data_IF_655987185436
#
_entry.id   IF_655987185436
#
_cell.length_a   1.000
_cell.length_b   1.000
_cell.length_c   1.000
_cell.angle_alpha   90.00
_cell.angle_beta   90.00
_cell.angle_gamma   90.00
#
_symmetry.space_group_name_H-M   'P 1'
#
loop_
_entity.id
_entity.type
_entity.pdbx_description
1 polymer ?
#
# COMPACT_ATOMS: atom_id res chain seq x y z
N UNK A 1 -54.17 -43.69 35.13
CA UNK A 1 -54.15 -42.15 34.82
C UNK A 1 -52.85 -41.35 35.51
N UNK A 2 -52.36 -40.14 34.87
CA UNK A 2 -51.30 -40.18 34.35
C UNK A 2 -50.72 -39.15 35.00
N UNK A 3 -49.36 -38.41 34.49
CA UNK A 3 -48.50 -38.32 33.66
C UNK A 3 -47.14 -37.79 33.79
N UNK A 4 -46.02 -37.92 33.02
CA UNK A 4 -45.99 -37.48 31.62
C UNK A 4 -44.91 -36.26 31.74
N UNK A 5 -43.88 -35.24 31.05
CA UNK A 5 -43.13 -36.03 30.26
C UNK A 5 -41.80 -35.31 30.06
N UNK A 6 -40.58 -36.07 30.09
CA UNK A 6 -39.78 -35.79 29.43
C UNK A 6 -38.65 -34.39 29.37
N UNK A 7 -37.54 -34.87 30.37
CA UNK A 7 -36.04 -33.90 29.98
C UNK A 7 -35.23 -34.61 29.01
N UNK A 8 -34.81 -33.70 27.77
CA UNK A 8 -34.32 -34.86 26.87
C UNK A 8 -32.85 -34.59 26.58
N UNK A 9 -32.09 -34.51 27.15
CA UNK A 9 -30.74 -34.49 26.65
C UNK A 9 -30.50 -35.27 25.05
N UNK A 10 -29.79 -34.48 24.42
CA UNK A 10 -29.26 -35.10 23.21
C UNK A 10 -27.80 -34.47 23.40
N UNK A 11 -26.81 -35.68 23.92
CA UNK A 11 -25.12 -35.29 23.16
C UNK A 11 -25.10 -36.05 21.45
N UNK A 12 -24.61 -35.12 20.94
CA UNK A 12 -24.58 -35.69 19.82
C UNK A 12 -22.64 -35.15 19.46
N UNK A 13 -22.43 -36.85 19.35
CA UNK A 13 -20.76 -36.62 19.40
C UNK A 13 -20.21 -36.36 18.02
N UNK A 14 -19.02 -36.09 17.96
CA UNK A 14 -18.12 -36.12 16.63
C UNK A 14 -18.25 -37.38 15.93
N UNK A 15 -18.53 -37.03 14.21
CA UNK A 15 -17.83 -38.43 13.16
C UNK A 15 -17.02 -37.53 12.53
N UNK A 16 -15.94 -37.70 12.66
CA UNK A 16 -14.56 -37.60 11.68
C UNK A 16 -15.24 -37.76 10.18
N UNK A 17 -14.81 -36.63 9.27
CA UNK A 17 -15.07 -37.05 8.04
C UNK A 17 -13.76 -37.19 7.42
N UNK A 18 -14.13 -38.61 6.64
CA UNK A 18 -13.12 -39.38 5.76
C UNK A 18 -13.51 -39.31 4.43
N UNK A 19 -12.26 -38.57 3.82
CA UNK A 19 -12.91 -38.68 2.24
C UNK A 19 -12.74 -39.64 1.85
N UNK A 20 -13.96 -39.49 0.00
CA UNK A 20 -14.26 -40.66 -0.59
C UNK A 20 -13.19 -41.39 -1.41
N UNK A 21 -13.11 -42.99 -1.33
CA UNK A 21 -12.08 -43.26 -2.21
C UNK A 21 -13.29 -43.96 -3.17
N UNK A 22 -12.98 -43.43 -4.84
CA UNK A 22 -13.53 -44.27 -5.54
C UNK A 22 -13.27 -45.75 -6.02
N UNK A 23 -14.03 -46.73 -6.31
CA UNK A 23 -14.34 -47.44 -6.47
C UNK A 23 -15.00 -48.13 -7.95
N UNK A 24 -14.46 -49.59 -8.43
CA UNK A 24 -14.78 -50.07 -9.98
C UNK A 24 -16.00 -50.05 -9.69
N UNK A 25 -15.81 -50.58 -10.85
CA UNK A 25 -17.52 -51.06 -11.01
C UNK A 25 -17.69 -52.62 -10.50
N UNK A 26 -17.01 -53.51 -10.14
CA UNK A 26 -16.46 -54.33 -9.25
C UNK A 26 -16.29 -54.88 -7.81
N UNK A 27 -16.06 -53.42 -7.09
CA UNK A 27 -16.43 -53.66 -6.02
C UNK A 27 -14.96 -53.51 -5.25
N UNK A 28 -13.63 -54.28 -5.10
CA UNK A 28 -12.59 -54.45 -5.14
C UNK A 28 -11.91 -53.38 -4.23
N UNK A 29 -11.27 -53.12 -3.56
CA UNK A 29 -10.24 -52.50 -3.00
C UNK A 29 -9.10 -52.85 -3.22
N UNK A 30 -7.92 -52.28 -4.23
CA UNK A 30 -6.66 -52.47 -3.86
C UNK A 30 -5.92 -51.99 -3.09
N UNK A 31 -5.33 -52.86 -1.82
CA UNK A 31 -3.72 -52.46 -1.16
C UNK A 31 -2.25 -52.83 -2.38
N UNK A 32 -1.75 -51.35 -2.02
CA UNK A 32 -0.24 -51.41 -2.75
C UNK A 32 0.46 -51.67 -1.15
N UNK A 33 1.10 -52.60 -1.35
CA UNK A 33 2.38 -53.20 -0.74
C UNK A 33 3.44 -53.50 -1.38
N UNK A 34 4.49 -52.33 -1.33
CA UNK A 34 5.98 -52.46 -1.67
C UNK A 34 6.55 -53.81 -1.08
N UNK A 35 7.48 -54.44 -1.67
CA UNK A 35 8.50 -55.30 -1.69
C UNK A 35 9.42 -55.46 -2.43
N UNK A 36 10.63 -55.84 -2.25
CA UNK A 36 11.77 -55.54 -2.65
C UNK A 36 12.71 -57.17 -3.09
N UNK A 37 13.42 -57.13 -4.22
CA UNK A 37 14.41 -57.83 -4.85
C UNK A 37 14.28 -59.90 -4.68
N UNK A 38 15.36 -60.54 -5.28
CA UNK A 38 16.34 -59.67 -5.88
C UNK A 38 17.34 -60.44 -7.40
N UNK A 39 18.39 -60.17 -7.47
CA UNK A 39 19.69 -61.00 -8.36
C UNK A 39 19.91 -61.23 -9.47
N UNK A 40 21.31 -61.42 -10.09
CA UNK A 40 22.17 -61.95 -10.70
C UNK A 40 21.98 -61.78 -12.04
N UNK A 41 22.98 -61.41 -13.20
CA UNK A 41 24.60 -61.69 -13.00
C UNK A 41 24.64 -60.32 -14.12
N UNK A 42 25.91 -60.15 -14.12
CA UNK A 42 27.75 -60.59 -14.41
C UNK A 42 28.08 -60.69 -16.02
N UNK A 43 28.87 -59.50 -16.16
CA UNK A 43 30.01 -59.66 -17.00
C UNK A 43 30.33 -58.04 -17.83
N UNK A 44 31.05 -57.23 -17.27
CA UNK A 44 32.58 -57.41 -17.86
C UNK A 44 32.85 -56.86 -19.51
N UNK A 45 33.11 -55.73 -19.38
CA UNK A 45 34.39 -55.69 -20.81
C UNK A 45 34.42 -54.08 -20.45
N UNK A 46 35.87 -53.24 -20.24
CA UNK A 46 36.45 -52.01 -20.90
C UNK A 46 37.68 -52.57 -21.08
N UNK A 47 38.63 -52.20 -22.42
CA UNK A 47 38.61 -51.01 -22.52
C UNK A 47 38.96 -50.52 -24.09
N UNK A 48 39.17 -48.81 -24.00
CA UNK A 48 40.04 -48.61 -24.78
C UNK A 48 40.15 -48.17 -26.81
N UNK A 49 39.98 -47.34 -27.37
CA UNK A 49 41.39 -46.76 -27.88
C UNK A 49 40.25 -45.28 -28.62
N UNK A 50 41.28 -44.36 -29.44
CA UNK A 50 42.25 -43.27 -30.05
C UNK A 50 41.24 -43.36 -31.28
N UNK A 51 41.00 -42.11 -31.35
CA UNK A 51 40.31 -41.42 -33.09
C UNK A 51 40.58 -40.13 -33.06
N UNK A 52 41.70 -39.26 -33.71
CA UNK A 52 41.95 -37.84 -33.96
C UNK A 52 40.83 -37.84 -35.32
N UNK A 53 40.49 -37.00 -35.94
CA UNK A 53 40.84 -34.86 -35.99
C UNK A 53 40.09 -35.15 -37.24
N UNK A 54 39.32 -33.88 -37.86
CA UNK A 54 39.59 -33.54 -39.02
C UNK A 54 39.39 -31.80 -38.88
N UNK A 55 40.38 -30.68 -38.93
CA UNK A 55 40.25 -28.91 -39.54
C UNK A 55 39.22 -29.00 -40.59
N UNK A 56 38.46 -27.74 -40.59
CA UNK A 56 38.20 -27.04 -42.05
C UNK A 56 38.08 -26.02 -41.87
N UNK A 57 38.97 -24.56 -42.05
CA UNK A 57 38.66 -23.30 -42.56
C UNK A 57 37.31 -22.80 -42.70
N UNK A 58 36.97 -21.69 -42.42
CA UNK A 58 37.05 -20.69 -43.45
C UNK A 58 36.22 -19.19 -43.16
N UNK A 59 36.93 -17.90 -43.33
CA UNK A 59 36.59 -16.74 -42.98
C UNK A 59 37.54 -16.08 -44.39
N UNK A 60 37.85 -15.44 -45.15
CA UNK A 60 37.12 -14.00 -44.48
C UNK A 60 36.21 -13.38 -46.06
N UNK A 61 35.48 -12.81 -46.03
CA UNK A 61 35.22 -11.45 -46.87
C UNK A 61 34.43 -10.26 -46.35
N UNK A 62 35.54 -9.13 -46.35
CA UNK A 62 34.89 -7.39 -46.23
C UNK A 62 33.88 -7.44 -47.41
N UNK A 63 33.30 -5.48 -46.87
CA UNK A 63 32.61 -5.13 -47.48
C UNK A 63 31.88 -3.68 -46.86
N UNK A 64 32.31 -2.69 -46.89
CA UNK A 64 32.49 -0.79 -47.23
C UNK A 64 31.17 -0.50 -47.91
N UNK A 65 30.81 0.88 -47.49
CA UNK A 65 30.09 2.03 -48.05
C UNK A 65 28.57 1.85 -48.48
N UNK A 66 27.93 2.85 -47.63
CA UNK A 66 28.04 4.15 -48.31
C UNK A 66 27.30 4.76 -49.49
N UNK A 67 26.57 5.61 -49.23
CA UNK A 67 26.20 6.30 -50.79
C UNK A 67 24.28 6.47 -50.49
N UNK A 68 23.89 8.18 -49.82
CA UNK A 68 23.78 9.01 -50.66
C UNK A 68 22.70 8.96 -51.78
N UNK A 69 21.38 9.66 -51.40
CA UNK A 69 20.70 10.54 -52.73
C UNK A 69 20.00 10.05 -52.86
N UNK A 70 18.64 10.53 -53.35
CA UNK A 70 17.23 10.38 -54.18
C UNK A 70 16.28 11.36 -53.41
N UNK A 71 16.39 12.36 -53.61
CA UNK A 71 14.85 13.20 -53.31
C UNK A 71 14.12 12.86 -54.48
N UNK A 72 12.65 12.76 -54.19
CA UNK A 72 11.78 13.39 -55.32
C UNK A 72 10.19 13.59 -54.74
N UNK A 73 10.36 15.16 -54.81
CA UNK A 73 8.97 15.82 -54.35
C UNK A 73 7.82 14.83 -54.81
N UNK A 74 7.11 15.26 -54.04
CA UNK A 74 5.42 15.00 -54.63
C UNK A 74 4.26 15.46 -53.66
N UNK A 75 3.48 16.51 -54.19
CA UNK A 75 3.05 17.33 -53.51
C UNK A 75 1.56 17.03 -53.52
N UNK A 76 1.07 17.21 -52.52
CA UNK A 76 -0.59 17.31 -52.23
C UNK A 76 -1.35 17.65 -51.37
N UNK A 77 -1.99 18.53 -52.03
CA UNK A 77 -2.94 19.63 -50.54
C UNK A 77 -3.68 18.74 -49.70
N UNK A 78 -4.05 20.15 -48.61
CA UNK A 78 -4.83 20.22 -47.55
C UNK A 78 -6.15 19.34 -47.14
N UNK A 79 -6.09 18.96 -45.87
CA UNK A 79 -6.78 19.72 -45.18
C UNK A 79 -6.52 20.11 -43.39
N UNK A 80 -6.60 21.12 -43.30
CA UNK A 80 -6.26 21.30 -42.02
C UNK A 80 -7.26 20.99 -40.82
N UNK A 81 -6.91 20.70 -39.17
CA UNK A 81 -7.62 20.59 -38.34
C UNK A 81 -6.35 20.70 -37.44
N UNK A 82 -6.70 22.32 -36.62
CA UNK A 82 -5.56 22.84 -36.01
C UNK A 82 -6.21 22.92 -34.12
N UNK A 83 -5.06 21.65 -33.53
CA UNK A 83 -5.47 21.49 -31.83
C UNK A 83 -4.97 22.63 -31.60
N UNK A 84 -5.66 23.28 -30.11
CA UNK A 84 -4.55 24.84 -29.60
C UNK A 84 -4.34 24.32 -28.37
N UNK A 85 -2.60 24.53 -28.44
CA UNK A 85 -2.05 24.92 -27.30
C UNK A 85 -2.95 25.59 -26.07
N UNK A 86 -3.10 24.86 -24.90
CA UNK A 86 -3.50 25.37 -23.61
C UNK A 86 -2.69 26.42 -22.84
N UNK A 87 -2.32 27.54 -23.24
CA UNK A 87 -1.30 27.83 -22.75
C UNK A 87 -2.18 28.97 -21.70
N UNK A 88 -2.46 29.03 -20.28
CA UNK A 88 -3.02 29.71 -19.43
C UNK A 88 -2.09 31.01 -19.51
N UNK A 89 -3.07 31.91 -20.01
CA UNK A 89 -2.76 33.42 -19.61
C UNK A 89 -3.90 34.09 -19.09
N UNK A 90 -3.80 34.68 -17.82
CA UNK A 90 -4.79 35.29 -17.64
C UNK A 90 -5.46 36.44 -18.30
N UNK A 91 -6.43 36.85 -18.53
CA UNK A 91 -7.54 37.75 -19.09
C UNK A 91 -7.95 38.32 -17.87
N UNK A 92 -7.53 39.97 -17.95
CA UNK A 92 -8.17 40.93 -16.74
C UNK A 92 -9.62 41.19 -16.99
N UNK A 93 -9.91 41.36 -18.04
CA UNK A 93 -11.51 41.89 -18.93
C UNK A 93 -12.63 41.47 -18.94
N UNK A 94 -13.36 41.09 -17.97
CA UNK A 94 -14.58 40.44 -17.30
C UNK A 94 -15.45 41.24 -16.60
N UNK A 95 -15.61 42.84 -16.63
CA UNK A 95 -16.43 42.97 -15.79
C UNK A 95 -17.94 43.49 -16.17
N UNK A 96 -18.75 42.57 -15.76
CA UNK A 96 -20.37 43.45 -16.66
C UNK A 96 -20.67 44.60 -15.65
N UNK A 97 -20.68 45.66 -16.34
CA UNK A 97 -21.00 46.78 -16.13
C UNK A 97 -22.18 47.24 -15.10
N UNK A 98 -22.24 48.53 -14.63
CA UNK A 98 -22.87 48.98 -13.77
C UNK A 98 -22.28 50.73 -13.02
N UNK A 99 -22.71 51.28 -14.11
CA UNK A 99 -22.65 53.05 -13.67
C UNK A 99 -21.72 53.60 -14.17
N UNK A 100 -21.82 54.13 -15.14
CA UNK A 100 -20.99 55.60 -15.78
C UNK A 100 -22.01 56.59 -15.03
N UNK A 101 -21.61 57.74 -15.04
CA UNK A 101 -21.32 58.85 -15.29
C UNK A 101 -20.74 59.82 -14.33
N UNK A 102 -19.67 60.62 -14.91
CA UNK A 102 -19.42 61.98 -14.55
C UNK A 102 -18.90 62.55 -13.44
N UNK A 103 -17.62 62.83 -13.67
CA UNK A 103 -16.68 63.34 -12.83
C UNK A 103 -16.96 65.15 -13.63
N UNK A 104 -16.69 65.94 -13.59
CA UNK A 104 -16.50 67.26 -14.23
C UNK A 104 -17.36 68.57 -14.22
N UNK A 105 -17.77 69.54 -12.76
CA UNK A 105 -18.24 69.95 -12.39
C UNK A 105 -17.93 71.52 -11.29
N UNK A 106 -16.54 71.78 -11.84
CA UNK A 106 -15.87 73.07 -11.05
C UNK A 106 -17.71 73.70 -10.78
N UNK A 107 -18.41 74.16 -9.12
CA UNK A 107 -18.93 75.47 -9.26
C UNK A 107 -18.20 76.02 -7.80
N UNK A 108 -17.46 76.76 -7.48
CA UNK A 108 -17.73 77.81 -6.39
C UNK A 108 -18.60 77.98 -5.55
N UNK A 109 -19.17 77.23 -4.88
CA UNK A 109 -20.09 76.68 -3.55
C UNK A 109 -19.07 77.91 -2.79
N UNK A 110 -19.86 79.03 -1.66
CA UNK A 110 -19.51 79.53 -0.52
C UNK A 110 -19.23 78.85 0.64
N UNK A 111 -18.57 79.54 1.64
CA UNK A 111 -18.19 78.25 2.63
C UNK A 111 -19.33 78.65 3.67
N UNK A 112 -19.76 77.18 4.53
CA UNK A 112 -20.24 77.07 5.37
C UNK A 112 -19.60 77.73 6.82
N UNK A 113 -20.50 78.99 7.70
CA UNK A 113 -20.21 78.92 8.61
C UNK A 113 -19.66 77.84 9.82
N UNK A 114 -18.90 78.93 10.63
CA UNK A 114 -17.83 77.63 12.09
C UNK A 114 -18.95 77.53 12.49
N UNK A 115 -19.56 76.02 12.63
CA UNK A 115 -20.25 75.73 14.04
C UNK A 115 -19.07 74.83 14.84
N UNK A 116 -19.52 75.57 16.37
CA UNK A 116 -18.65 75.85 17.31
C UNK A 116 -17.85 74.83 17.45
N UNK A 117 -16.70 74.33 17.80
CA UNK A 117 -16.10 73.30 18.73
C UNK A 117 -16.50 72.25 19.45
N UNK A 118 -17.22 71.35 19.19
CA UNK A 118 -16.97 70.05 19.59
C UNK A 118 -15.37 69.17 19.89
N UNK A 119 -15.25 68.94 21.63
CA UNK A 119 -13.55 68.68 21.64
C UNK A 119 -13.86 67.24 21.43
N UNK A 120 -11.97 67.18 21.24
CA UNK A 120 -12.11 65.57 21.29
C UNK A 120 -12.64 65.20 22.11
N UNK A 121 -13.61 63.66 21.12
CA UNK A 121 -14.58 62.61 21.85
C UNK A 121 -12.67 62.14 22.23
N UNK A 122 -12.63 61.75 23.44
CA UNK A 122 -12.53 60.41 24.53
C UNK A 122 -11.80 59.61 23.92
N UNK A 123 -9.89 59.99 23.61
CA UNK A 123 -9.36 59.22 24.17
C UNK A 123 -9.70 58.02 25.34
N UNK A 124 -10.14 57.00 24.96
CA UNK A 124 -10.21 55.97 26.05
C UNK A 124 -8.82 55.66 26.94
N UNK A 125 -8.21 56.17 28.20
CA UNK A 125 -7.50 56.09 28.68
C UNK A 125 -7.28 54.22 29.42
N UNK A 126 -6.45 53.56 28.49
CA UNK A 126 -6.57 52.67 28.72
C UNK A 126 -5.61 52.89 30.41
N UNK A 127 -6.57 52.64 31.08
CA UNK A 127 -6.19 52.26 32.72
C UNK A 127 -5.70 51.37 32.61
N UNK A 128 -3.86 51.29 32.69
CA UNK A 128 -2.92 50.23 32.93
C UNK A 128 -3.81 49.80 34.54
N UNK A 129 -4.51 48.68 34.52
CA UNK A 129 -4.89 48.45 35.85
C UNK A 129 -4.35 47.37 36.83
N UNK A 130 -2.86 48.00 37.32
CA UNK A 130 -1.91 47.14 37.65
C UNK A 130 -2.78 46.60 38.50
N UNK A 131 -2.56 45.20 38.37
CA UNK A 131 -3.23 44.03 38.81
C UNK A 131 -1.59 44.19 40.12
N UNK A 132 -2.58 43.87 41.38
CA UNK A 132 -1.87 43.90 42.54
C UNK A 132 -0.96 42.37 42.51
N UNK A 133 0.45 42.71 43.32
CA UNK A 133 1.24 41.41 42.54
C UNK A 133 0.76 40.42 43.12
N UNK A 134 -0.25 40.20 44.62
CA UNK A 134 -0.61 39.25 44.80
C UNK A 134 -1.74 38.54 43.44
N UNK A 135 -2.60 39.40 43.15
CA UNK A 135 -3.30 38.76 42.05
C UNK A 135 -3.00 38.38 40.81
N UNK A 136 -1.83 39.16 40.65
CA UNK A 136 -0.74 38.17 39.61
C UNK A 136 -0.58 37.09 39.51
N UNK A 137 0.26 36.70 40.98
CA UNK A 137 0.56 35.36 41.40
C UNK A 137 -0.27 34.41 41.80
N UNK A 138 -1.46 35.14 42.07
CA UNK A 138 -2.85 33.77 42.26
C UNK A 138 -3.17 33.51 40.69
N UNK A 139 -3.30 34.14 39.95
CA UNK A 139 -3.97 33.92 38.30
C UNK A 139 -2.87 32.96 37.73
N UNK A 140 -1.51 33.28 38.08
CA UNK A 140 -0.65 32.61 37.24
C UNK A 140 -0.56 31.12 37.96
N UNK A 141 -0.15 31.27 38.97
CA UNK A 141 -0.18 29.74 40.14
C UNK A 141 -1.88 28.82 39.62
N UNK A 142 -3.05 29.36 39.25
CA UNK A 142 -4.55 28.58 38.91
C UNK A 142 -4.30 28.30 37.41
N UNK A 143 -3.11 29.19 36.62
CA UNK A 143 -3.21 28.89 35.08
C UNK A 143 -2.18 27.79 35.34
N UNK A 144 -1.46 27.50 35.80
CA UNK A 144 -0.25 26.51 35.99
C UNK A 144 -0.64 25.01 36.26
N UNK A 145 -1.85 25.39 37.84
CA UNK A 145 -2.58 23.89 38.03
C UNK A 145 -3.37 23.46 37.06
N UNK A 146 -4.33 24.55 36.30
CA UNK A 146 -5.07 24.20 35.41
C UNK A 146 -4.63 23.43 34.19
N UNK A 147 -3.49 23.61 33.78
CA UNK A 147 -2.84 23.29 32.94
C UNK A 147 -1.80 21.87 33.31
N UNK A 148 -1.10 21.74 34.37
CA UNK A 148 -0.88 20.64 34.80
C UNK A 148 -2.13 19.70 35.14
N UNK A 149 -3.19 20.03 35.85
CA UNK A 149 -4.29 19.16 35.45
C UNK A 149 -5.13 18.47 34.02
N UNK A 150 -4.88 19.04 33.50
CA UNK A 150 -5.14 19.00 31.69
C UNK A 150 -4.28 17.89 31.44
N UNK A 151 -2.75 18.44 31.79
CA UNK A 151 -1.85 17.18 31.03
C UNK A 151 -1.84 15.62 31.69
N UNK A 152 -2.30 16.19 32.88
CA UNK A 152 -2.56 14.88 33.49
C UNK A 152 -3.86 13.85 33.52
N UNK A 153 -4.58 14.66 33.46
CA UNK A 153 -6.27 14.04 32.57
C UNK A 153 -5.80 13.69 31.72
N UNK A 154 -5.08 14.06 30.67
CA UNK A 154 -4.60 13.71 29.28
C UNK A 154 -3.69 12.01 29.16
N UNK A 155 -2.84 12.55 30.63
CA UNK A 155 -1.78 11.32 30.80
C UNK A 155 -2.60 10.24 31.31
N UNK A 156 -3.66 10.44 32.27
CA UNK A 156 -4.65 9.28 32.75
C UNK A 156 -5.65 8.52 31.51
N UNK A 157 -6.31 9.15 30.78
CA UNK A 157 -6.72 8.97 30.03
C UNK A 157 -6.10 8.18 28.50
N UNK A 158 -5.69 7.48 28.33
CA UNK A 158 -4.91 6.60 27.77
C UNK A 158 -5.25 7.13 25.99
N UNK A 159 -4.50 6.52 25.09
CA UNK A 159 -4.49 6.90 23.42
C UNK A 159 -6.08 6.29 23.05
N UNK A 160 -6.74 7.60 23.03
CA UNK A 160 -8.42 7.15 22.10
C UNK A 160 -8.68 5.62 21.30
N UNK A 161 -9.41 4.72 22.01
CA UNK A 161 -9.50 3.42 21.38
C UNK A 161 -10.01 3.62 19.70
N UNK A 162 -8.76 2.83 19.29
CA UNK A 162 -9.26 2.39 17.23
C UNK A 162 -10.46 2.42 17.32
N UNK A 163 -10.95 3.33 16.53
CA UNK A 163 -12.25 3.18 16.21
C UNK A 163 -12.60 1.90 15.45
N UNK A 164 -12.97 0.60 15.21
CA UNK A 164 -13.61 -0.52 14.37
C UNK A 164 -14.64 -0.48 13.70
N UNK A 165 -15.16 -0.67 12.58
CA UNK A 165 -16.28 -0.94 11.76
C UNK A 165 -16.39 -2.33 11.19
N UNK A 166 -17.30 -3.39 11.96
CA UNK A 166 -17.31 -4.17 11.21
C UNK A 166 -18.26 -5.07 10.35
N UNK A 167 -17.11 -4.86 8.77
CA UNK A 167 -18.04 -5.34 7.59
C UNK A 167 -18.36 -6.55 7.02
N UNK A 168 -17.90 -7.38 8.18
CA UNK A 168 -18.36 -9.05 7.96
C UNK A 168 -17.42 -9.80 7.02
N UNK A 169 -17.66 -10.88 6.73
CA UNK A 169 -16.78 -12.02 6.53
C UNK A 169 -16.73 -11.75 4.88
N UNK A 170 -17.09 -10.94 4.15
CA UNK A 170 -17.19 -10.60 2.68
C UNK A 170 -15.45 -10.03 2.64
N UNK A 171 -14.74 -9.46 3.53
CA UNK A 171 -13.47 -8.97 3.48
C UNK A 171 -12.13 -10.01 2.86
N UNK A 172 -12.72 -11.49 3.60
CA UNK A 172 -11.87 -12.29 3.73
C UNK A 172 -12.11 -12.94 2.07
N UNK A 173 -13.47 -12.55 1.85
CA UNK A 173 -14.13 -13.42 0.49
C UNK A 173 -12.96 -12.19 -0.80
N UNK A 174 -13.11 -11.34 -0.28
CA UNK A 174 -13.13 -10.06 -1.07
C UNK A 174 -11.43 -9.78 -1.18
N UNK A 175 -11.04 -10.12 -0.25
CA UNK A 175 -9.31 -10.16 -0.39
C UNK A 175 -8.49 -11.58 -0.33
N UNK A 176 -9.84 -12.36 -1.45
CA UNK A 176 -8.75 -13.89 -1.15
C UNK A 176 -7.61 -13.35 -2.41
N UNK A 177 -6.38 -15.18 -2.13
CA UNK A 177 -5.64 -14.84 -3.00
C UNK A 177 -4.83 -13.22 -3.42
N UNK A 178 -5.21 -12.14 -2.85
CA UNK A 178 -4.88 -11.01 -3.01
C UNK A 178 -3.45 -11.16 -1.80
N UNK A 179 -2.30 -10.47 -2.36
CA UNK A 179 -1.33 -9.45 -1.64
C UNK A 179 -0.30 -10.97 -1.04
N UNK A 180 0.58 -10.47 -0.45
CA UNK A 180 1.72 -11.42 -0.35
C UNK A 180 2.14 -11.16 1.49
N UNK A 181 2.12 -12.68 1.94
CA UNK A 181 1.66 -13.34 3.25
C UNK A 181 2.32 -14.06 4.53
N UNK A 182 2.06 -13.65 5.43
CA UNK A 182 3.27 -14.63 6.91
C UNK A 182 2.48 -14.98 7.72
N UNK A 183 2.49 -16.16 8.47
CA UNK A 183 2.15 -16.68 9.03
C UNK A 183 1.16 -17.83 8.69
N UNK A 184 0.22 -18.53 10.11
CA UNK A 184 -0.73 -19.69 9.84
C UNK A 184 -1.99 -18.78 8.79
N UNK A 185 -1.90 -20.08 7.98
CA UNK A 185 -3.50 -19.42 6.85
C UNK A 185 -4.27 -19.91 7.98
N UNK A 186 -4.80 -20.74 9.21
CA UNK A 186 -5.90 -20.65 10.33
C UNK A 186 -5.80 -20.01 11.31
N UNK A 187 -4.75 -19.11 11.24
CA UNK A 187 -4.28 -18.15 12.44
C UNK A 187 -5.70 -17.28 13.12
N UNK A 188 -6.39 -17.40 14.06
CA UNK A 188 -7.67 -16.44 14.65
C UNK A 188 -7.26 -15.07 14.74
N UNK A 189 -6.59 -14.78 14.01
CA UNK A 189 -6.53 -13.26 14.21
C UNK A 189 -5.66 -12.90 12.47
N UNK A 190 -5.94 -12.35 11.40
CA UNK A 190 -5.46 -11.59 9.91
C UNK A 190 -5.49 -10.31 10.19
N UNK A 191 -4.27 -10.10 9.71
CA UNK A 191 -4.36 -8.60 9.64
C UNK A 191 -4.03 -8.22 8.29
N UNK A 192 -4.90 -7.67 7.32
CA UNK A 192 -4.58 -6.72 5.83
C UNK A 192 -4.37 -5.78 6.12
N UNK A 193 -3.21 -5.45 5.01
CA UNK A 193 -2.82 -4.11 5.12
C UNK A 193 -2.96 -3.95 3.42
N UNK A 194 -3.98 -2.97 3.12
CA UNK A 194 -3.99 -2.53 1.59
C UNK A 194 -2.71 -1.28 1.89
N UNK A 195 -1.71 -1.36 0.79
CA UNK A 195 -0.88 -0.41 1.26
C UNK A 195 -0.16 -0.19 -0.26
N UNK A 196 0.58 0.91 -0.65
CA UNK A 196 1.35 1.57 -1.72
C UNK A 196 3.03 1.81 -1.38
N UNK A 197 4.23 1.50 -2.14
CA UNK A 197 5.28 1.71 -1.30
C UNK A 197 5.75 2.80 -1.68
N UNK A 198 4.71 3.79 -2.32
CA UNK A 198 5.00 5.25 -2.94
C UNK A 198 4.47 5.73 -1.80
N UNK A 199 3.41 5.59 -1.16
CA UNK A 199 2.91 6.50 -0.26
C UNK A 199 3.01 6.75 1.41
N UNK A 200 3.76 7.84 1.22
CA UNK A 200 4.47 8.25 2.99
C UNK A 200 3.84 7.62 4.06
N UNK A 201 2.21 7.83 3.66
CA UNK A 201 1.64 7.31 4.86
C UNK A 201 1.72 5.53 5.16
N UNK A 202 1.45 5.20 4.02
CA UNK A 202 2.14 3.33 4.12
C UNK A 202 3.51 2.95 4.61
N UNK A 203 4.62 3.91 3.74
CA UNK A 203 5.63 3.35 4.62
C UNK A 203 5.86 3.60 6.08
N UNK A 204 5.48 4.71 6.91
CA UNK A 204 5.14 5.15 8.09
C UNK A 204 4.80 3.78 9.00
N UNK A 205 3.72 3.71 8.78
CA UNK A 205 2.59 2.69 8.73
C UNK A 205 3.54 0.75 9.27
N UNK A 206 4.20 0.75 7.92
CA UNK A 206 5.02 -0.45 7.18
C UNK A 206 6.33 -0.20 9.01
N UNK A 207 6.92 0.69 9.11
CA UNK A 207 7.94 0.66 9.67
C UNK A 207 7.81 0.71 11.14
N UNK A 208 6.77 1.83 11.62
CA UNK A 208 5.89 1.67 12.71
C UNK A 208 5.44 0.22 13.71
N UNK A 209 4.34 -0.43 12.57
CA UNK A 209 3.55 -1.03 12.74
C UNK A 209 3.75 -2.46 11.91
N UNK A 210 4.11 -2.33 11.04
CA UNK A 210 4.55 -3.43 10.07
C UNK A 210 5.03 -4.80 10.21
N UNK A 211 6.44 -4.42 10.95
CA UNK A 211 7.75 -4.53 11.32
C UNK A 211 7.09 -5.71 12.86
N UNK A 212 6.32 -5.21 13.41
CA UNK A 212 6.12 -6.05 15.07
C UNK A 212 4.99 -6.93 14.53
N UNK A 213 3.75 -6.28 13.74
CA UNK A 213 2.33 -7.28 12.89
C UNK A 213 3.63 -8.56 11.98
N UNK A 214 4.41 -8.41 11.70
CA UNK A 214 5.39 -9.23 10.45
C UNK A 214 6.03 -10.06 11.79
N UNK A 215 6.76 -9.84 12.58
CA UNK A 215 7.43 -10.68 13.84
C UNK A 215 6.11 -11.70 14.47
N UNK A 216 5.23 -11.35 14.64
CA UNK A 216 3.92 -11.95 15.34
C UNK A 216 3.67 -12.83 14.32
N UNK A 217 3.31 -12.31 13.21
CA UNK A 217 2.92 -13.47 12.05
C UNK A 217 4.07 -14.80 11.79
N UNK A 218 5.59 -14.65 11.95
CA UNK A 218 6.49 -15.46 11.51
C UNK A 218 6.29 -16.43 13.28
N UNK A 219 6.10 -15.23 14.14
CA UNK A 219 6.31 -16.58 15.09
C UNK A 219 4.80 -17.03 15.66
N UNK A 220 3.89 -17.04 14.78
CA UNK A 220 2.80 -18.20 14.55
C UNK A 220 1.24 -17.41 15.09
N UNK A 221 1.61 -16.19 15.33
CA UNK A 221 0.17 -15.57 16.45
C UNK A 221 -0.67 -14.69 15.62
N UNK A 222 -0.27 -14.42 14.25
CA UNK A 222 -1.69 -13.46 13.63
C UNK A 222 -1.55 -14.35 12.16
N UNK A 223 -1.26 -13.95 11.26
CA UNK A 223 -1.60 -13.98 9.66
C UNK A 223 -1.75 -12.57 9.26
N UNK A 224 -0.37 -12.27 9.18
CA UNK A 224 -0.23 -10.90 8.19
C UNK A 224 -0.20 -10.79 6.74
N UNK A 225 -0.91 -10.11 6.31
CA UNK A 225 -1.03 -10.26 4.44
C UNK A 225 -0.92 -8.56 3.88
N UNK A 226 -0.15 -8.42 3.49
CA UNK A 226 -0.03 -7.17 2.70
C UNK A 226 -0.95 -7.23 1.03
N UNK A 227 -1.58 -6.40 1.19
CA UNK A 227 -1.82 -6.63 -0.09
C UNK A 227 -1.50 -4.85 -1.13
N UNK A 228 -1.17 -5.15 -2.57
CA UNK A 228 -0.81 -4.17 -2.89
C UNK A 228 -1.39 -3.37 -3.52
N UNK A 229 -1.69 -1.95 -2.69
CA UNK A 229 -3.37 -0.91 -3.77
C UNK A 229 -2.62 -0.04 -4.62
N UNK A 230 -1.96 -0.20 -5.53
CA UNK A 230 -1.04 1.54 -6.04
C UNK A 230 -2.12 2.48 -6.69
N UNK A 231 -1.27 3.60 -5.99
CA UNK A 231 -2.60 4.62 -6.51
C UNK A 231 -2.44 5.13 -7.57
N UNK A 232 -3.53 5.77 -8.66
CA UNK A 232 -3.17 6.03 -10.08
C UNK A 232 -2.06 7.36 -9.61
N UNK A 233 -1.79 7.73 -9.40
CA UNK A 233 -0.48 8.71 -8.60
C UNK A 233 1.17 8.39 -9.04
N UNK A 234 0.62 6.92 -8.47
CA UNK A 234 1.87 6.37 -8.03
C UNK A 234 2.35 5.32 -9.49
N UNK A 235 2.89 5.92 -10.24
CA UNK A 235 3.32 4.90 -11.74
C UNK A 235 4.41 3.88 -11.19
N UNK A 236 5.06 4.03 -10.68
CA UNK A 236 5.63 2.99 -10.35
C UNK A 236 5.71 1.85 -9.22
N UNK A 237 4.27 2.16 -8.45
CA UNK A 237 3.42 1.25 -7.31
C UNK A 237 3.89 0.02 -8.13
N UNK A 238 2.79 -0.17 -9.48
CA UNK A 238 2.81 -2.19 -9.84
C UNK A 238 3.93 -2.66 -10.24
N UNK A 239 4.96 -1.43 -10.63
CA UNK A 239 6.27 -2.28 -10.39
C UNK A 239 6.58 -2.94 -9.48
N UNK A 240 6.89 -2.21 -8.16
CA UNK A 240 7.16 -2.28 -6.94
C UNK A 240 6.30 -3.60 -6.32
N UNK A 241 4.94 -3.65 -6.67
CA UNK A 241 3.95 -4.77 -6.31
C UNK A 241 4.85 -6.13 -6.77
N UNK A 242 4.50 -6.27 -8.39
CA UNK A 242 5.33 -7.62 -9.18
C UNK A 242 6.82 -7.52 -8.41
N UNK A 243 7.67 -7.06 -8.17
CA UNK A 243 8.97 -7.03 -8.00
C UNK A 243 8.78 -8.28 -6.01
N UNK A 244 7.87 -7.01 -5.36
CA UNK A 244 7.42 -7.81 -4.02
C UNK A 244 6.84 -8.80 -4.21
N UNK A 245 5.94 -9.40 -5.11
CA UNK A 245 5.19 -11.19 -5.41
C UNK A 245 6.63 -11.73 -6.33
N UNK A 246 7.22 -11.31 -6.92
CA UNK A 246 8.66 -12.19 -7.28
C UNK A 246 9.59 -12.36 -6.43
N UNK A 247 9.46 -11.83 -5.36
CA UNK A 247 10.66 -11.75 -4.10
C UNK A 247 9.77 -12.72 -3.12
N UNK A 248 8.53 -12.54 -3.05
CA UNK A 248 7.85 -13.66 -2.14
C UNK A 248 7.62 -15.17 -3.27
N UNK A 249 7.65 -15.38 -4.56
CA UNK A 249 7.52 -16.74 -5.17
C UNK A 249 9.27 -17.23 -4.62
N UNK A 250 10.29 -16.35 -4.83
CA UNK A 250 11.91 -16.84 -4.13
C UNK A 250 11.39 -17.00 -2.78
N UNK A 251 11.09 -17.04 -1.86
CA UNK A 251 10.49 -17.16 -0.37
C UNK A 251 11.16 -15.89 0.15
N UNK A 252 11.87 -14.70 -0.37
CA UNK A 252 11.83 -13.18 0.53
C UNK A 252 11.35 -12.13 0.46
N UNK A 253 10.18 -12.32 0.28
CA UNK A 253 9.10 -11.30 0.20
C UNK A 253 9.42 -10.29 1.22
N UNK A 254 9.34 -10.00 2.36
CA UNK A 254 10.14 -9.39 3.59
C UNK A 254 11.07 -8.51 3.67
N UNK A 255 12.20 -9.34 2.81
CA UNK A 255 13.61 -8.64 2.43
C UNK A 255 13.66 -7.45 1.38
N UNK A 256 12.78 -7.85 0.27
CA UNK A 256 12.21 -7.03 -0.88
C UNK A 256 11.52 -6.17 -0.58
N UNK A 257 10.40 -6.19 -0.01
CA UNK A 257 9.54 -5.06 0.33
C UNK A 257 10.54 -4.05 1.58
N UNK A 258 11.01 -4.44 2.47
CA UNK A 258 12.64 -3.87 3.17
C UNK A 258 12.84 -2.53 2.10
N UNK A 259 13.94 -3.27 0.87
CA UNK A 259 14.40 -2.57 -0.01
C UNK A 259 13.81 -1.69 -0.40
N UNK A 260 12.36 -2.42 -1.06
CA UNK A 260 11.54 -1.02 -1.84
C UNK A 260 11.40 0.01 -1.18
N UNK A 261 10.97 -0.29 0.30
CA UNK A 261 11.10 0.53 1.17
C UNK A 261 11.58 1.48 1.45
N UNK A 262 12.95 0.68 1.82
CA UNK A 262 14.31 2.05 2.13
C UNK A 262 14.96 2.58 0.80
N UNK A 263 14.68 2.16 -0.02
CA UNK A 263 15.14 2.60 -1.06
C UNK A 263 14.43 3.38 -2.44
N UNK A 264 13.37 3.81 -1.71
CA UNK A 264 11.92 4.71 -2.23
C UNK A 264 12.66 5.72 -3.48
N UNK A 265 13.65 6.76 -3.19
CA UNK A 265 14.17 7.46 -4.37
C UNK A 265 14.68 6.94 -5.08
N UNK A 266 15.52 5.87 -5.04
CA UNK A 266 16.81 5.17 -6.23
C UNK A 266 15.28 5.00 -6.92
N UNK A 267 14.00 4.35 -7.47
CA UNK A 267 13.52 3.69 -8.22
C UNK A 267 11.98 4.79 -8.25
N UNK A 268 11.52 5.70 -8.07
CA UNK A 268 10.38 6.17 -7.95
C UNK A 268 11.11 7.53 -9.19
N UNK A 269 12.15 7.84 -9.62
CA UNK A 269 12.41 8.96 -10.31
C UNK A 269 13.27 8.26 -11.73
N UNK A 270 13.17 8.87 -12.81
CA UNK A 270 13.96 8.57 -13.47
C UNK A 270 13.49 7.36 -14.81
N UNK A 271 14.43 6.48 -15.03
CA UNK A 271 14.31 4.88 -15.87
C UNK A 271 13.24 4.28 -14.97
N UNK A 272 12.81 3.32 -15.92
CA UNK A 272 12.01 2.07 -15.41
C UNK A 272 12.51 1.26 -14.44
N UNK A 273 11.88 1.11 -13.23
CA UNK A 273 12.41 1.08 -12.09
C UNK A 273 12.77 -0.97 -11.84
N UNK A 274 12.93 -1.52 -12.99
CA UNK A 274 12.82 -2.89 -13.27
C UNK A 274 14.03 -3.18 -12.74
N UNK A 275 15.21 -3.05 -13.95
CA UNK A 275 16.53 -2.86 -13.47
C UNK A 275 17.16 -2.92 -11.84
N UNK A 276 16.45 -1.94 -11.57
CA UNK A 276 16.87 -1.59 -9.61
C UNK A 276 16.61 -2.86 -9.48
N UNK A 277 15.22 -3.04 -9.57
CA UNK A 277 14.30 -4.17 -8.59
C UNK A 277 15.66 -5.62 -8.83
N UNK A 278 15.80 -5.79 -10.11
CA UNK A 278 16.75 -7.17 -10.41
C UNK A 278 18.39 -6.76 -9.82
N UNK A 279 18.73 -6.06 -9.78
CA UNK A 279 19.53 -5.51 -8.59
C UNK A 279 19.67 -5.60 -6.78
N UNK A 280 18.29 -5.18 -6.76
CA UNK A 280 17.87 -5.74 -5.49
C UNK A 280 17.88 -6.93 -4.95
N UNK A 281 17.22 -7.96 -5.74
CA UNK A 281 17.13 -9.40 -6.02
C UNK A 281 18.70 -9.78 -6.29
N UNK A 282 19.80 -9.44 -6.38
CA UNK A 282 21.03 -10.26 -6.58
C UNK A 282 21.52 -9.74 -5.08
N UNK A 283 20.93 -8.64 -4.45
CA UNK A 283 21.82 -7.78 -3.34
C UNK A 283 21.34 -9.04 -1.80
N UNK A 284 20.05 -9.48 -2.26
CA UNK A 284 18.97 -10.50 -1.35
C UNK A 284 19.59 -11.90 -1.82
N UNK A 285 20.46 -12.58 -2.59
CA UNK A 285 20.97 -13.33 -2.96
C UNK A 285 20.29 -14.64 -3.91
N UNK A 286 18.69 -13.70 -4.33
CA UNK A 286 17.97 -14.47 -5.33
C UNK A 286 18.92 -14.32 -7.14
N UNK A 287 18.18 -15.14 -7.23
CA UNK A 287 18.10 -15.92 -8.87
C UNK A 287 17.98 -14.91 -10.02
N UNK A 288 18.89 -13.65 -10.50
CA UNK A 288 18.16 -12.73 -11.22
C UNK A 288 17.85 -12.84 -12.51
N UNK A 289 18.22 -14.36 -13.45
CA UNK A 289 17.68 -14.53 -14.30
C UNK A 289 16.26 -14.84 -13.89
N UNK A 290 15.82 -15.32 -13.19
CA UNK A 290 14.28 -16.06 -12.81
C UNK A 290 13.79 -14.78 -12.13
N UNK A 291 14.09 -13.90 -11.59
CA UNK A 291 13.95 -12.42 -11.13
C UNK A 291 12.93 -12.09 -11.77
N UNK A 292 13.99 -11.58 -13.29
CA UNK A 292 13.60 -10.73 -13.99
C UNK A 292 12.82 -11.31 -15.30
N UNK A 293 12.38 -12.78 -15.48
CA UNK A 293 11.34 -13.50 -15.96
C UNK A 293 10.50 -13.10 -15.46
N UNK A 294 10.30 -13.26 -13.76
CA UNK A 294 8.90 -13.15 -12.88
C UNK A 294 8.61 -11.91 -13.52
N UNK A 295 9.67 -10.88 -13.34
CA UNK A 295 8.48 -9.54 -13.49
C UNK A 295 7.85 -9.47 -14.59
N UNK A 296 8.26 -9.93 -15.72
CA UNK A 296 8.15 -9.41 -16.84
C UNK A 296 6.90 -10.77 -17.58
N UNK A 297 6.53 -11.89 -16.42
CA UNK A 297 5.74 -13.02 -16.42
C UNK A 297 4.06 -12.13 -16.32
N UNK A 298 3.11 -12.39 -17.44
CA UNK A 298 1.68 -12.05 -17.23
C UNK A 298 1.01 -12.74 -15.91
N UNK A 299 1.67 -13.49 -15.25
CA UNK A 299 1.09 -14.34 -14.36
C UNK A 299 1.08 -13.71 -12.88
N UNK A 300 2.56 -12.61 -12.60
CA UNK A 300 2.69 -11.84 -12.11
C UNK A 300 1.99 -10.50 -12.48
N UNK A 301 1.37 -9.54 -13.78
CA UNK A 301 0.41 -8.52 -14.13
C UNK A 301 -1.02 -9.00 -13.58
N UNK A 302 -0.93 -10.58 -13.47
CA UNK A 302 -2.88 -10.71 -13.17
C UNK A 302 -2.63 -10.77 -11.79
N UNK A 303 -1.43 -11.47 -10.99
CA UNK A 303 -1.57 -10.87 -9.21
C UNK A 303 -1.79 -9.57 -9.13
N UNK A 304 -0.87 -8.92 -9.95
CA UNK A 304 -1.05 -7.41 -9.24
C UNK A 304 -2.28 -6.96 -9.35
N UNK A 305 -3.11 -7.64 -10.61
CA UNK A 305 -4.20 -7.33 -10.91
C UNK A 305 -5.29 -7.31 -9.78
N UNK A 306 -5.24 -8.70 -9.23
CA UNK A 306 -6.46 -9.24 -7.95
C UNK A 306 -5.86 -8.36 -7.06
N UNK A 307 -4.67 -7.90 -6.51
CA UNK A 307 -4.58 -7.28 -5.41
C UNK A 307 -5.27 -5.53 -5.57
N UNK A 308 -5.44 -5.09 -6.87
CA UNK A 308 -6.14 -3.74 -6.95
C UNK A 308 -7.43 -4.01 -7.29
N UNK A 309 -7.75 -5.78 -8.06
CA UNK A 309 -9.38 -5.85 -7.47
C UNK A 309 -9.98 -5.89 -6.43
N UNK A 310 -8.95 -6.51 -5.46
CA UNK A 310 -9.26 -6.08 -3.54
C UNK A 310 -9.40 -4.67 -2.90
N UNK A 311 -8.38 -4.24 -3.71
CA UNK A 311 -7.73 -2.72 -3.44
C UNK A 311 -9.46 -1.98 -3.76
N UNK A 312 -9.89 -1.94 -5.04
CA UNK A 312 -10.93 -1.18 -5.99
C UNK A 312 -12.31 -1.63 -4.30
N UNK A 313 -12.68 -2.97 -3.89
CA UNK A 313 -13.26 -3.58 -3.27
C UNK A 313 -13.53 -2.70 -1.89
N UNK A 314 -12.32 -2.87 -1.09
CA UNK A 314 -11.79 -2.79 0.33
C UNK A 314 -11.53 -1.25 1.03
N UNK A 315 -10.69 -1.13 0.10
CA UNK A 315 -9.53 0.37 0.03
C UNK A 315 -9.68 1.33 -0.96
N UNK A 316 -11.20 1.55 -1.75
CA UNK A 316 -11.24 1.96 -3.02
C UNK A 316 -10.56 3.24 -3.09
N UNK A 317 -10.50 4.48 -2.44
CA UNK A 317 -10.17 5.91 -2.39
C UNK A 317 -9.07 6.09 -1.49
N UNK A 318 -8.41 5.51 -0.49
CA UNK A 318 -7.31 5.64 0.40
C UNK A 318 -6.45 4.47 0.65
N UNK A 319 -5.02 4.96 1.20
CA UNK A 319 -4.33 3.92 1.25
C UNK A 319 -3.42 4.26 2.27
N UNK A 320 -2.93 4.34 3.89
CA UNK A 320 -3.37 2.56 4.04
C UNK A 320 -4.35 2.57 4.53
N UNK A 321 -5.13 1.26 4.44
CA UNK A 321 -6.31 0.88 4.88
C UNK A 321 -5.86 -0.38 5.84
N UNK A 322 -6.29 -0.72 6.85
CA UNK A 322 -6.22 -1.83 7.39
C UNK A 322 -7.43 -2.38 8.13
N UNK A 323 -7.53 -3.98 7.58
CA UNK A 323 -8.24 -4.60 8.62
C UNK A 323 -7.84 -5.67 9.72
N UNK A 324 -8.65 -6.02 10.52
CA UNK A 324 -8.25 -6.86 11.46
C UNK A 324 -9.70 -8.03 11.67
N UNK A 325 -9.27 -8.98 10.81
CA UNK A 325 -10.48 -9.67 10.87
C UNK A 325 -11.17 -9.54 10.10
N UNK A 326 -12.50 -8.94 10.09
CA UNK A 326 -13.84 -8.72 9.69
C UNK A 326 -13.96 -7.00 9.86
N UNK A 327 -13.18 -6.08 10.37
CA UNK A 327 -13.16 -5.46 11.37
C UNK A 327 -12.20 -4.03 10.48
N UNK A 328 -12.65 -3.57 9.84
CA UNK A 328 -12.18 -1.97 9.33
C UNK A 328 -11.47 -1.32 10.51
N UNK A 329 -10.29 -1.09 10.43
CA UNK A 329 -9.72 0.04 11.57
C UNK A 329 -9.55 1.81 10.92
N UNK A 330 -10.65 2.49 11.60
CA UNK A 330 -10.79 3.39 10.90
C UNK A 330 -9.67 4.35 11.57
N UNK A 331 -9.52 5.99 10.79
CA UNK A 331 -8.76 6.41 11.65
C UNK A 331 -7.77 6.73 11.78
N UNK A 332 -6.72 5.58 11.71
CA UNK A 332 -5.20 5.17 12.01
C UNK A 332 -4.34 6.16 11.86
N UNK A 333 -4.21 6.93 12.71
CA UNK A 333 -3.03 8.22 12.34
C UNK A 333 -1.80 8.09 12.83
N UNK A 334 -2.11 7.17 14.36
CA UNK A 334 -0.35 6.31 14.64
C UNK A 334 -0.82 5.19 15.02
N UNK A 335 0.79 4.79 14.11
CA UNK A 335 0.36 3.05 13.72
C UNK A 335 0.86 2.24 15.45
N UNK A 336 1.39 3.18 16.41
CA UNK A 336 1.01 2.08 17.23
C UNK A 336 0.11 1.94 18.11
N UNK A 337 -0.81 2.09 17.68
CA UNK A 337 -2.76 1.76 18.10
C UNK A 337 -2.47 0.70 17.64
N UNK A 338 -2.38 0.13 16.31
CA UNK A 338 -2.95 -0.70 15.85
C UNK A 338 -2.10 -1.99 16.47
N UNK A 339 -0.67 -2.12 16.73
CA UNK A 339 0.21 -2.79 17.38
C UNK A 339 -0.59 -2.92 18.74
N UNK A 340 -0.85 -1.94 19.57
CA UNK A 340 -1.64 -2.50 21.08
C UNK A 340 -3.11 -3.03 21.05
N UNK A 341 -4.05 -2.56 19.81
CA UNK A 341 -4.79 -3.54 19.48
C UNK A 341 -5.11 -4.81 19.23
N UNK A 342 -4.18 -5.28 18.11
CA UNK A 342 -3.83 -6.30 17.75
C UNK A 342 -2.85 -7.60 18.86
N UNK A 343 -2.43 -6.76 19.64
CA UNK A 343 -1.49 -7.12 20.99
C UNK A 343 -2.50 -7.47 22.58
N UNK A 344 -3.77 -6.90 22.39
CA UNK A 344 -4.70 -7.00 23.00
C UNK A 344 -5.70 -7.63 22.33
N UNK A 345 -6.07 -8.37 21.58
CA UNK A 345 -6.39 -9.39 20.87
C UNK A 345 -5.72 -10.72 21.35
N UNK A 346 -4.79 -10.72 20.93
CA UNK A 346 -3.55 -11.41 21.40
C UNK A 346 -2.96 -12.22 22.63
N UNK A 347 -4.03 -11.10 23.80
CA UNK A 347 -3.86 -11.46 25.21
C UNK A 347 -2.04 -11.36 25.84
N UNK A 348 -1.55 -10.77 25.17
CA UNK A 348 -0.03 -10.83 25.33
C UNK A 348 -0.23 -9.27 26.26
N UNK A 349 0.93 -9.62 27.04
CA UNK A 349 1.27 -8.61 28.34
C UNK A 349 1.95 -6.91 27.98
#
# INVERSE_FOLDING_TARGET
MPGGSHAQLQRQGLRARTRPVARDRHGRARELREGAGPGRDGRHSDPDRDGRAEAGDLLPDRGAAAGHHGLHQDRAHHRGGHVPDARWVADPDHVPGAVLARLSGSRRGRPPRPTRAAGPAGAQRYEERSMKPRTFAVTLVSIAIAGAAAVLHTALRGPDPIRTVHIGAAVAERAADAGVAIGPADAAIVVRVFSDFQCPACRRLDAEAGVVLRRWAADGLIRYVHIHAPLPAHRRGPAAAAASHCAARAGRPWDMHRMLADRLPEWTQGEPPEPRFVTYAHALGLDTTTFALCLTDPATAEQVQRDRAAARALAPDRVPVVYVNEALIEGLRDPAQLVDHVRRLLRLP
#
